data_IF_994259268346
#
_entry.id   IF_994259268346
#
_cell.length_a   1.000
_cell.length_b   1.000
_cell.length_c   1.000
_cell.angle_alpha   90.00
_cell.angle_beta   90.00
_cell.angle_gamma   90.00
#
_symmetry.space_group_name_H-M   'P 1'
#
loop_
_entity.id
_entity.type
_entity.pdbx_description
1 polymer ?
#
# COMPACT_ATOMS: atom_id res chain seq x y z
N UNK A 1 3.31 -21.86 -1.65
CA UNK A 1 2.67 -22.01 0.04
C UNK A 1 3.20 -23.61 0.89
N UNK A 2 2.62 -23.38 1.73
CA UNK A 2 2.97 -24.91 2.83
C UNK A 2 1.36 -25.38 3.60
N UNK A 3 0.73 -24.60 3.74
CA UNK A 3 -0.45 -24.61 4.87
C UNK A 3 -1.82 -24.86 4.24
N UNK A 4 -2.06 -23.85 3.23
CA UNK A 4 -3.09 -23.61 1.93
C UNK A 4 -3.72 -24.48 1.54
N UNK A 5 -5.40 -24.51 1.61
CA UNK A 5 -5.65 -25.62 0.72
C UNK A 5 -5.53 -25.98 -0.68
N UNK A 6 -5.15 -24.37 -1.05
CA UNK A 6 -4.67 -24.05 -2.65
C UNK A 6 -3.42 -23.56 -2.95
N UNK A 7 -2.73 -24.08 -2.71
CA UNK A 7 -1.05 -23.59 -2.84
C UNK A 7 -0.33 -23.36 -3.99
N UNK A 8 -0.65 -23.95 -4.89
CA UNK A 8 -0.02 -23.78 -6.44
C UNK A 8 -0.25 -22.37 -7.19
N UNK A 9 0.70 -21.98 -8.35
CA UNK A 9 0.62 -20.84 -8.83
C UNK A 9 -0.77 -21.30 -10.43
N UNK A 10 -0.88 -22.72 -9.98
CA UNK A 10 -2.06 -23.34 -11.08
C UNK A 10 -3.48 -22.83 -10.53
N UNK A 11 -3.59 -23.19 -9.11
CA UNK A 11 -4.80 -23.25 -8.37
C UNK A 11 -4.65 -21.70 -8.15
N UNK A 12 -3.73 -21.10 -7.94
CA UNK A 12 -4.61 -19.02 -8.34
C UNK A 12 -4.83 -18.87 -9.64
N UNK A 13 -4.07 -19.23 -10.89
CA UNK A 13 -4.29 -19.14 -12.22
C UNK A 13 -5.84 -19.43 -12.46
N UNK A 14 -6.66 -20.38 -12.00
CA UNK A 14 -7.58 -20.67 -12.43
C UNK A 14 -8.95 -20.22 -11.16
N UNK A 15 -8.16 -20.01 -10.02
CA UNK A 15 -9.29 -19.11 -9.30
C UNK A 15 -8.99 -17.50 -9.93
N UNK A 16 -8.14 -16.92 -10.56
CA UNK A 16 -8.26 -15.64 -11.14
C UNK A 16 -8.90 -15.63 -12.30
N UNK A 17 -8.71 -16.72 -13.28
CA UNK A 17 -9.37 -16.80 -14.39
C UNK A 17 -11.28 -17.50 -14.33
N UNK A 18 -11.66 -17.76 -13.10
CA UNK A 18 -13.40 -17.60 -12.92
C UNK A 18 -13.53 -16.68 -12.54
N UNK A 19 -12.66 -15.39 -11.94
CA UNK A 19 -12.83 -13.85 -11.15
C UNK A 19 -12.89 -13.15 -12.45
N UNK A 20 -12.63 -13.05 -13.60
CA UNK A 20 -12.78 -12.82 -15.01
C UNK A 20 -13.82 -12.98 -15.71
N UNK A 21 -14.20 -13.98 -15.40
CA UNK A 21 -15.93 -14.02 -15.99
C UNK A 21 -17.05 -13.74 -15.59
N UNK A 22 -16.43 -13.05 -14.11
CA UNK A 22 -17.59 -12.19 -13.21
C UNK A 22 -17.24 -10.53 -13.23
N UNK A 23 -16.05 -10.47 -13.22
CA UNK A 23 -15.54 -9.37 -13.28
C UNK A 23 -14.92 -8.37 -14.20
N UNK A 24 -15.75 -7.61 -15.16
CA UNK A 24 -15.07 -7.01 -16.18
C UNK A 24 -14.00 -5.79 -15.84
N UNK A 25 -13.90 -5.46 -14.93
CA UNK A 25 -12.88 -4.56 -14.07
C UNK A 25 -11.81 -5.26 -14.11
N UNK A 26 -11.65 -6.54 -14.00
CA UNK A 26 -10.63 -7.25 -13.38
C UNK A 26 -9.48 -7.26 -14.76
N UNK A 27 -7.90 -7.58 -14.62
CA UNK A 27 -7.55 -8.12 -15.84
C UNK A 27 -6.40 -8.61 -14.73
N UNK A 28 -5.70 -9.97 -15.39
CA UNK A 28 -4.95 -10.40 -15.35
C UNK A 28 -3.75 -10.60 -16.70
N UNK A 29 -2.50 -11.00 -15.93
CA UNK A 29 -1.20 -11.14 -16.70
C UNK A 29 -0.16 -11.84 -16.64
N UNK A 30 0.64 -12.76 -16.76
CA UNK A 30 1.80 -13.80 -16.46
C UNK A 30 2.60 -12.41 -15.92
N UNK A 31 3.32 -12.37 -14.34
CA UNK A 31 4.26 -11.42 -13.88
C UNK A 31 5.22 -12.13 -14.03
N UNK A 32 6.26 -11.51 -13.84
CA UNK A 32 8.02 -11.92 -14.03
C UNK A 32 8.50 -13.37 -13.72
N UNK A 33 7.55 -13.86 -13.27
CA UNK A 33 8.18 -15.45 -12.74
C UNK A 33 6.70 -16.39 -12.96
N UNK A 34 6.98 -17.74 -13.48
CA UNK A 34 6.66 -18.73 -13.92
C UNK A 34 5.23 -18.48 -13.10
N UNK A 35 5.38 -18.32 -11.17
CA UNK A 35 4.52 -18.87 -10.60
C UNK A 35 3.80 -17.49 -10.05
N UNK A 36 4.02 -16.29 -10.89
CA UNK A 36 3.36 -15.11 -10.41
C UNK A 36 2.38 -14.47 -11.53
N UNK A 37 1.82 -13.41 -10.82
CA UNK A 37 0.54 -13.24 -12.07
C UNK A 37 0.45 -11.38 -11.27
N UNK A 38 0.07 -10.75 -12.68
CA UNK A 38 0.30 -9.41 -12.22
C UNK A 38 -1.12 -8.83 -12.59
N UNK A 39 -2.13 -8.38 -11.31
CA UNK A 39 -3.43 -9.02 -10.90
C UNK A 39 -3.59 -7.14 -11.41
N UNK A 40 -4.65 -6.34 -12.46
CA UNK A 40 -4.65 -4.99 -12.42
C UNK A 40 -6.83 -4.62 -11.95
N UNK A 41 -6.91 -4.01 -11.56
CA UNK A 41 -7.97 -3.77 -10.72
C UNK A 41 -8.02 -1.82 -10.47
N UNK A 42 -9.48 -1.74 -10.12
CA UNK A 42 -9.82 -0.38 -10.43
C UNK A 42 -9.12 0.73 -9.30
N UNK A 43 -8.46 -0.19 -8.13
CA UNK A 43 -7.99 0.44 -7.33
C UNK A 43 -7.77 -0.78 -6.27
N UNK A 44 -7.21 -0.24 -4.97
CA UNK A 44 -6.45 -1.33 -4.05
C UNK A 44 -7.51 -1.78 -3.33
N UNK A 45 -8.73 -0.82 -2.87
CA UNK A 45 -9.93 -1.86 -2.15
C UNK A 45 -10.49 -2.69 -3.34
N UNK A 46 -10.84 -2.65 -4.49
CA UNK A 46 -11.16 -3.99 -5.19
C UNK A 46 -10.23 -5.04 -5.86
N UNK A 47 -8.74 -4.94 -5.04
CA UNK A 47 -7.77 -6.16 -4.95
C UNK A 47 -7.82 -6.48 -3.76
N UNK A 48 -7.59 -5.99 -2.82
CA UNK A 48 -7.88 -6.32 -1.47
C UNK A 48 -9.08 -7.06 -0.88
N UNK A 49 -10.13 -6.50 -1.75
CA UNK A 49 -11.37 -7.51 -1.48
C UNK A 49 -10.70 -8.46 -2.03
N UNK A 50 -10.56 -8.72 -3.49
CA UNK A 50 -10.02 -10.27 -4.02
C UNK A 50 -9.40 -10.78 -3.04
N UNK A 51 -8.16 -10.39 -2.85
CA UNK A 51 -7.06 -11.16 -2.01
C UNK A 51 -7.69 -11.94 -0.88
N UNK A 52 -8.57 -10.92 -0.11
CA UNK A 52 -9.34 -11.57 1.46
C UNK A 52 -10.26 -12.54 0.70
N UNK A 53 -10.71 -12.16 -0.28
CA UNK A 53 -11.77 -13.46 -0.57
C UNK A 53 -11.17 -14.94 -0.71
N UNK A 54 -10.42 -14.93 -1.41
CA UNK A 54 -9.34 -15.95 -1.75
C UNK A 54 -8.33 -16.66 -0.54
N UNK A 55 -7.79 -15.72 0.35
CA UNK A 55 -7.59 -16.14 1.79
C UNK A 55 -8.58 -16.95 1.78
N UNK A 56 -9.86 -16.47 2.51
CA UNK A 56 -11.10 -17.50 2.83
C UNK A 56 -11.59 -18.34 2.32
N UNK A 57 -11.38 -18.54 1.19
CA UNK A 57 -11.73 -19.59 0.50
C UNK A 57 -10.16 -20.60 0.42
N UNK A 58 -9.14 -20.30 1.10
CA UNK A 58 -8.34 -21.23 1.24
C UNK A 58 -7.08 -21.02 0.55
N UNK A 59 -6.82 -20.34 -0.33
CA UNK A 59 -5.38 -20.23 -1.39
C UNK A 59 -4.67 -19.59 -0.62
N UNK A 60 -3.40 -19.64 -0.78
CA UNK A 60 -1.99 -19.03 0.10
C UNK A 60 -1.39 -18.38 -0.60
N UNK A 61 -1.39 -17.45 -0.90
CA UNK A 61 -0.90 -16.34 -2.00
C UNK A 61 0.06 -15.48 -0.47
N UNK A 62 1.21 -14.70 -1.67
CA UNK A 62 1.95 -14.05 -1.51
C UNK A 62 1.57 -12.66 -2.17
N UNK A 63 1.58 -11.26 -1.27
CA UNK A 63 0.81 -10.28 -2.66
C UNK A 63 2.35 -9.53 -2.27
N UNK A 64 2.63 -8.93 -3.61
CA UNK A 64 3.34 -7.82 -3.88
C UNK A 64 3.12 -6.38 -3.85
N UNK A 65 3.58 -5.37 -3.47
CA UNK A 65 3.44 -3.94 -3.33
C UNK A 65 2.66 -3.93 -4.40
N UNK A 66 0.97 -2.90 -4.26
CA UNK A 66 0.77 -2.31 -5.39
C UNK A 66 1.14 -1.23 -6.09
N UNK A 67 1.05 -0.91 -7.28
CA UNK A 67 1.50 -0.19 -8.47
C UNK A 67 0.87 0.43 -8.81
N UNK A 68 0.58 1.91 -9.73
CA UNK A 68 -0.28 2.91 -10.36
C UNK A 68 0.48 2.01 -11.83
N UNK A 69 -0.77 2.09 -12.79
CA UNK A 69 -0.25 2.03 -14.21
C UNK A 69 -0.17 3.27 -14.62
N UNK A 70 1.63 3.50 -15.31
CA UNK A 70 1.87 4.03 -15.86
C UNK A 70 1.76 3.95 -17.35
N UNK A 71 1.49 5.36 -17.79
CA UNK A 71 1.38 5.38 -19.72
C UNK A 71 2.28 6.14 -19.93
N UNK A 72 2.56 5.77 -21.38
CA UNK A 72 3.69 6.79 -22.18
C UNK A 72 2.40 7.43 -22.98
N UNK A 73 2.34 9.32 -23.02
CA UNK A 73 0.99 9.82 -23.55
C UNK A 73 2.54 11.04 -24.33
N UNK A 74 2.20 11.23 -25.84
CA UNK A 74 2.74 12.39 -26.40
C UNK A 74 4.58 12.18 -26.24
N UNK A 75 5.21 10.84 -25.56
CA UNK A 75 6.67 10.24 -25.64
C UNK A 75 7.17 11.03 -24.04
N UNK A 76 5.75 11.14 -23.45
CA UNK A 76 5.89 11.69 -21.86
C UNK A 76 5.24 10.61 -21.00
N UNK A 77 6.51 9.90 -19.88
CA UNK A 77 5.76 8.95 -18.98
C UNK A 77 5.07 10.08 -18.27
N UNK A 78 3.63 9.74 -18.33
CA UNK A 78 2.57 10.12 -17.04
C UNK A 78 1.75 8.83 -16.44
N UNK A 79 1.46 9.36 -15.37
CA UNK A 79 0.78 8.31 -14.37
C UNK A 79 -0.79 9.19 -13.43
N UNK A 80 -1.52 8.40 -12.89
CA UNK A 80 -3.16 9.22 -12.68
C UNK A 80 -2.47 10.19 -11.74
N UNK A 81 -3.55 11.04 -11.57
CA UNK A 81 -3.44 12.11 -10.77
C UNK A 81 -5.04 11.80 -10.46
N UNK A 82 -4.96 12.31 -9.10
CA UNK A 82 -6.58 12.10 -8.36
C UNK A 82 -7.18 13.60 -7.36
N UNK A 83 -8.16 13.86 -7.74
CA UNK A 83 -8.65 14.93 -6.66
C UNK A 83 -8.66 14.28 -5.36
N UNK A 84 -7.76 14.85 -4.51
CA UNK A 84 -8.35 14.49 -3.11
C UNK A 84 -8.64 15.46 -2.13
N UNK A 85 -10.06 15.15 -1.34
CA UNK A 85 -10.56 16.61 -0.21
C UNK A 85 -10.42 15.64 0.78
N UNK A 86 -9.73 16.39 1.78
CA UNK A 86 -9.59 16.45 3.32
C UNK A 86 -10.33 17.46 3.94
N UNK A 87 -11.48 17.05 5.10
CA UNK A 87 -12.19 17.44 5.80
C UNK A 87 -11.43 17.27 7.03
N UNK A 88 -11.11 18.55 7.64
CA UNK A 88 -10.23 18.35 9.07
C UNK A 88 -10.31 19.23 10.20
N UNK A 89 -10.06 19.14 11.25
CA UNK A 89 -10.16 20.00 12.20
C UNK A 89 -9.30 21.51 11.87
N UNK A 90 -9.54 22.67 11.83
CA UNK A 90 -8.80 23.42 11.60
C UNK A 90 -6.97 23.42 12.13
N UNK A 91 -7.07 23.09 13.23
CA UNK A 91 -5.93 23.02 13.69
C UNK A 91 -5.11 22.13 13.20
N UNK A 92 -5.27 21.08 12.31
CA UNK A 92 -4.32 20.04 12.05
C UNK A 92 -3.74 20.82 10.28
N UNK A 93 -5.04 21.61 10.09
CA UNK A 93 -4.48 21.83 8.58
C UNK A 93 -3.14 21.87 7.87
N UNK A 94 -2.49 22.55 8.93
CA UNK A 94 -0.94 21.77 8.26
C UNK A 94 -0.36 21.22 8.05
N UNK A 95 -0.98 20.05 9.40
CA UNK A 95 0.10 18.99 9.08
C UNK A 95 -0.51 17.82 7.95
N UNK A 96 -1.98 17.93 7.82
CA UNK A 96 -2.05 17.42 6.59
C UNK A 96 -1.83 18.50 5.17
N UNK A 97 -1.64 19.07 4.82
CA UNK A 97 -1.07 20.09 3.74
C UNK A 97 0.12 19.54 3.58
N UNK A 98 1.33 19.38 5.17
CA UNK A 98 2.62 18.40 4.65
C UNK A 98 2.38 17.18 4.29
N UNK A 99 1.72 16.35 5.09
CA UNK A 99 1.73 14.82 4.41
C UNK A 99 1.29 14.83 3.19
N UNK A 100 0.07 15.26 2.76
CA UNK A 100 -0.17 15.47 1.14
C UNK A 100 1.19 15.90 0.61
N UNK A 101 1.77 16.88 0.89
CA UNK A 101 3.00 17.89 0.09
C UNK A 101 3.88 16.68 -0.18
N UNK A 102 4.30 16.35 0.89
CA UNK A 102 5.36 15.05 0.73
C UNK A 102 5.33 13.72 -0.30
N UNK A 103 4.25 13.69 -0.28
CA UNK A 103 3.27 12.58 -1.06
C UNK A 103 3.19 13.32 -3.41
N UNK A 104 3.69 14.58 -2.94
CA UNK A 104 3.54 15.21 -4.13
C UNK A 104 2.53 15.80 -4.99
N UNK A 105 1.54 16.05 -3.54
CA UNK A 105 0.10 16.80 -3.76
C UNK A 105 0.24 18.22 -3.79
N UNK A 106 -0.41 19.00 -4.69
CA UNK A 106 -0.62 20.04 -4.73
C UNK A 106 -1.86 20.79 -4.34
N UNK A 107 -1.76 21.61 -3.06
CA UNK A 107 -2.91 22.47 -2.71
C UNK A 107 -3.58 23.16 -3.74
N UNK A 108 -5.14 22.50 -4.17
CA UNK A 108 -5.62 23.63 -4.90
C UNK A 108 -6.51 24.03 -4.41
N UNK A 109 -7.26 23.91 -3.54
CA UNK A 109 -8.05 25.05 -2.78
C UNK A 109 -8.32 24.96 -0.88
N UNK A 110 -8.50 26.08 -0.37
CA UNK A 110 -8.82 26.06 1.33
C UNK A 110 -9.65 26.15 1.52
N UNK A 111 -11.03 25.80 1.94
CA UNK A 111 -12.10 26.75 2.24
C UNK A 111 -12.38 26.41 3.99
N UNK A 112 -12.47 27.12 4.57
CA UNK A 112 -12.90 27.55 6.01
C UNK A 112 -14.25 27.08 6.46
N UNK A 113 -14.80 26.22 7.48
CA UNK A 113 -16.36 26.38 7.71
C UNK A 113 -16.01 26.11 9.04
N UNK A 114 -16.32 26.82 9.96
CA UNK A 114 -16.68 26.96 11.71
C UNK A 114 -14.89 26.75 11.86
N UNK A 115 -14.81 25.86 12.70
CA UNK A 115 -13.86 24.80 13.09
C UNK A 115 -12.98 23.74 12.32
N UNK A 116 -13.63 23.60 11.32
CA UNK A 116 -13.20 22.74 10.52
C UNK A 116 -12.76 23.29 8.91
N UNK A 117 -11.83 22.67 8.12
CA UNK A 117 -10.90 23.04 6.73
C UNK A 117 -11.23 21.80 5.86
N UNK A 118 -11.52 22.43 4.89
CA UNK A 118 -11.73 21.04 3.76
C UNK A 118 -10.76 22.02 2.93
N UNK A 119 -9.41 20.94 2.50
CA UNK A 119 -8.26 21.44 1.63
C UNK A 119 -8.70 20.15 0.27
N UNK A 120 -8.50 20.71 -0.93
CA UNK A 120 -8.49 20.16 -1.82
C UNK A 120 -6.89 20.30 -2.58
N UNK A 121 -6.51 19.14 -2.89
CA UNK A 121 -5.28 18.63 -3.74
C UNK A 121 -5.43 17.68 -5.15
N UNK A 122 -4.08 18.00 -5.86
CA UNK A 122 -4.54 17.33 -6.93
C UNK A 122 -3.06 16.61 -6.88
N UNK A 123 -3.51 15.28 -6.40
CA UNK A 123 -1.99 13.87 -5.93
C UNK A 123 -2.05 12.73 -6.97
N UNK A 124 -0.55 12.27 -7.26
CA UNK A 124 -0.53 11.09 -7.91
C UNK A 124 -1.36 9.98 -6.88
N UNK A 125 -1.87 8.83 -7.97
CA UNK A 125 -2.89 7.94 -7.38
C UNK A 125 -1.65 7.13 -5.96
N UNK A 126 -0.49 6.95 -6.78
CA UNK A 126 0.65 6.59 -6.12
C UNK A 126 0.54 6.92 -4.34
N UNK A 127 0.58 8.29 -4.28
CA UNK A 127 0.73 9.23 -3.05
C UNK A 127 -0.42 8.94 -2.52
N UNK A 128 -1.15 8.50 -2.57
CA UNK A 128 -2.66 8.31 -1.87
C UNK A 128 -2.63 6.87 -1.13
N UNK A 129 -1.60 5.87 -2.07
CA UNK A 129 -1.38 4.30 -1.36
C UNK A 129 -0.86 4.47 0.59
N UNK A 130 -1.55 4.54 1.63
CA UNK A 130 -0.93 4.54 2.86
C UNK A 130 -1.66 5.68 3.47
N UNK A 131 -1.86 6.58 2.67
CA UNK A 131 -2.16 8.08 3.10
C UNK A 131 -3.20 8.21 3.94
N UNK A 132 -4.31 7.55 4.18
CA UNK A 132 -5.55 7.30 4.76
C UNK A 132 -5.11 7.23 6.46
N UNK A 133 -4.44 6.25 6.78
CA UNK A 133 -3.77 6.26 7.58
C UNK A 133 -2.91 7.16 8.45
N UNK A 134 -2.06 7.79 8.06
CA UNK A 134 -1.20 8.89 8.10
C UNK A 134 -1.76 9.95 8.68
N UNK A 135 -3.18 10.36 7.95
CA UNK A 135 -4.15 11.49 7.74
C UNK A 135 -4.82 11.29 8.97
N UNK A 136 -5.56 10.08 9.52
CA UNK A 136 -6.14 9.17 10.61
C UNK A 136 -5.22 9.28 11.82
N UNK A 137 -4.06 9.02 11.73
CA UNK A 137 -2.93 9.19 12.85
C UNK A 137 -3.22 10.85 13.60
N UNK A 138 -2.51 11.51 12.29
CA UNK A 138 -2.67 13.43 12.22
C UNK A 138 -3.52 13.32 12.74
N UNK A 139 -4.51 13.51 12.80
CA UNK A 139 -5.93 13.97 13.42
C UNK A 139 -6.76 13.25 14.36
N UNK A 140 -5.60 12.70 15.16
CA UNK A 140 -6.44 11.70 16.15
C UNK A 140 -8.15 11.43 15.35
N UNK A 141 -8.19 10.82 14.43
CA UNK A 141 -9.44 10.22 13.59
C UNK A 141 -10.48 10.59 13.05
N UNK A 142 -9.79 12.56 13.45
CA UNK A 142 -11.27 13.38 12.49
C UNK A 142 -11.38 13.72 11.13
N UNK A 143 -9.96 12.97 10.83
CA UNK A 143 -10.17 13.16 9.42
C UNK A 143 -10.83 12.68 8.34
N UNK A 144 -12.10 13.27 7.57
CA UNK A 144 -12.47 12.83 6.19
C UNK A 144 -12.00 13.03 5.17
N UNK A 145 -11.30 11.78 4.42
CA UNK A 145 -11.06 11.97 3.49
C UNK A 145 -11.43 11.10 2.16
N UNK A 146 -11.79 11.71 1.22
CA UNK A 146 -12.20 11.22 -0.39
C UNK A 146 -11.65 11.89 -1.56
N UNK A 147 -11.74 10.65 -2.56
CA UNK A 147 -10.35 10.91 -3.49
C UNK A 147 -10.99 10.49 -4.85
N UNK A 148 -11.03 10.65 -5.86
CA UNK A 148 -11.56 10.78 -7.05
C UNK A 148 -10.20 10.90 -8.35
N UNK A 149 -10.23 9.85 -9.19
CA UNK A 149 -9.54 9.67 -10.59
C UNK A 149 -9.80 10.84 -11.44
N UNK A 150 -8.73 12.08 -11.30
CA UNK A 150 -8.69 13.18 -12.53
C UNK A 150 -8.27 12.58 -13.88
N UNK A 151 -7.28 12.68 -14.17
CA UNK A 151 -6.69 12.13 -15.57
C UNK A 151 -5.39 11.94 -15.04
N UNK A 152 -4.33 11.07 -16.54
CA UNK A 152 -3.32 11.08 -16.20
C UNK A 152 -2.68 12.46 -16.33
N UNK A 153 -1.28 12.73 -15.50
CA UNK A 153 -0.36 14.00 -15.83
C UNK A 153 1.10 13.65 -15.95
N UNK A 154 1.92 14.31 -16.19
CA UNK A 154 3.34 13.75 -16.50
C UNK A 154 3.65 13.17 -15.16
N UNK A 155 4.83 12.67 -14.83
CA UNK A 155 5.63 11.80 -13.80
C UNK A 155 5.95 13.36 -12.94
N UNK A 156 5.69 13.41 -11.69
CA UNK A 156 6.30 14.12 -10.67
C UNK A 156 7.48 13.91 -9.96
N UNK A 157 8.09 12.83 -10.07
CA UNK A 157 9.23 12.18 -9.62
C UNK A 157 8.96 10.70 -8.50
N UNK A 158 9.77 11.03 -7.75
CA UNK A 158 9.90 9.95 -6.61
C UNK A 158 8.87 10.55 -5.76
N UNK A 159 8.38 9.47 -4.59
CA UNK A 159 7.99 9.57 -3.82
C UNK A 159 8.44 8.95 -2.50
N UNK A 160 9.13 9.68 -1.35
CA UNK A 160 10.18 8.47 -0.64
C UNK A 160 8.63 8.07 0.52
N UNK A 161 8.38 7.03 0.42
CA UNK A 161 7.28 6.21 1.03
C UNK A 161 7.48 5.52 2.28
N UNK A 162 8.82 5.72 2.42
CA UNK A 162 9.66 4.67 3.35
C UNK A 162 10.77 5.38 4.44
N UNK A 163 10.23 5.72 5.43
CA UNK A 163 10.80 6.80 6.38
C UNK A 163 11.83 5.47 7.21
N UNK A 164 11.33 4.48 7.22
CA UNK A 164 12.01 3.32 8.12
C UNK A 164 12.57 2.02 7.34
N UNK A 165 13.95 1.34 7.62
CA UNK A 165 13.94 0.32 6.95
C UNK A 165 13.84 -1.02 7.63
N UNK A 166 13.80 -2.12 7.32
CA UNK A 166 13.28 -3.66 7.85
C UNK A 166 14.32 -4.53 8.91
N UNK A 167 13.41 -5.02 9.38
CA UNK A 167 14.77 -5.96 10.17
C UNK A 167 14.06 -6.92 8.92
N UNK A 168 15.03 -8.06 8.50
CA UNK A 168 15.07 -8.69 7.68
C UNK A 168 15.78 -10.23 8.35
N UNK A 169 15.31 -11.32 8.43
CA UNK A 169 15.83 -12.48 8.73
C UNK A 169 16.81 -12.89 7.85
N UNK A 170 17.71 -13.38 8.47
CA UNK A 170 19.20 -13.66 8.02
C UNK A 170 19.17 -15.16 7.46
N UNK A 171 18.07 -16.14 8.01
CA UNK A 171 18.36 -17.75 8.15
C UNK A 171 16.71 -17.57 8.51
N UNK A 172 16.47 -19.07 7.95
CA UNK A 172 14.90 -19.73 8.37
C UNK A 172 14.93 -20.62 9.45
N UNK A 173 14.09 -20.34 10.46
CA UNK A 173 13.96 -21.03 11.68
C UNK A 173 13.30 -20.68 12.57
N UNK A 174 13.16 -21.00 14.04
CA UNK A 174 12.39 -20.35 15.01
C UNK A 174 12.91 -18.91 15.72
N UNK A 175 12.75 -18.24 15.57
CA UNK A 175 12.09 -17.16 16.79
C UNK A 175 12.49 -16.89 18.37
N UNK A 176 13.82 -16.86 18.64
CA UNK A 176 13.86 -16.64 19.94
C UNK A 176 13.94 -15.66 20.65
N UNK A 177 12.92 -15.71 22.12
CA UNK A 177 12.70 -14.76 22.83
C UNK A 177 14.48 -13.81 22.85
N UNK A 178 14.88 -13.99 23.06
CA UNK A 178 16.42 -13.61 23.10
C UNK A 178 17.11 -12.79 22.09
N UNK A 179 16.80 -13.54 21.27
CA UNK A 179 17.72 -12.91 19.99
C UNK A 179 16.55 -11.49 19.56
N UNK A 180 15.23 -11.64 20.33
CA UNK A 180 14.29 -10.75 19.68
C UNK A 180 14.48 -9.22 20.78
N UNK A 181 14.53 -10.17 22.19
CA UNK A 181 15.10 -8.53 23.39
C UNK A 181 16.28 -7.99 22.62
N UNK A 182 17.38 -8.64 22.10
CA UNK A 182 18.69 -8.14 22.10
C UNK A 182 18.29 -6.98 20.94
N UNK A 183 17.20 -7.40 19.95
CA UNK A 183 17.04 -6.41 19.10
C UNK A 183 16.43 -5.04 19.32
N UNK A 184 15.49 -5.26 20.52
CA UNK A 184 14.94 -4.48 20.78
C UNK A 184 14.47 -2.85 20.07
N UNK A 185 16.05 -2.79 20.69
CA UNK A 185 16.65 -0.99 20.20
C UNK A 185 16.71 -0.77 18.83
N UNK A 186 16.95 -1.68 17.79
CA UNK A 186 16.87 -1.53 16.74
C UNK A 186 15.39 -1.31 16.13
N UNK A 187 14.46 -1.79 16.53
CA UNK A 187 12.95 -1.28 15.78
C UNK A 187 12.07 -2.36 16.10
N UNK A 188 10.99 -2.34 15.88
CA UNK A 188 9.72 -2.85 16.26
C UNK A 188 9.20 -4.06 15.40
N UNK A 189 9.73 -5.45 16.18
CA UNK A 189 9.69 -6.68 15.61
C UNK A 189 7.44 -6.77 15.29
N UNK A 190 7.61 -7.78 14.65
CA UNK A 190 6.20 -8.52 13.83
C UNK A 190 6.13 -9.42 14.08
N UNK A 191 7.05 -10.62 14.74
CA UNK A 191 6.87 -11.81 15.13
C UNK A 191 7.15 -11.42 16.51
N UNK A 192 6.82 -12.64 17.44
CA UNK A 192 6.65 -13.16 18.86
C UNK A 192 7.68 -14.28 18.73
N UNK A 193 8.23 -14.52 20.03
CA UNK A 193 8.67 -15.74 20.22
C UNK A 193 8.13 -16.71 19.52
N UNK A 194 8.97 -18.06 19.10
CA UNK A 194 8.55 -19.31 18.86
C UNK A 194 7.93 -19.49 17.25
N UNK A 195 7.99 -18.16 16.55
CA UNK A 195 7.11 -18.13 15.41
C UNK A 195 8.28 -18.54 14.46
N UNK A 196 8.00 -19.54 13.44
CA UNK A 196 8.69 -19.81 12.62
C UNK A 196 8.54 -18.98 11.42
N UNK A 197 10.34 -18.64 10.84
CA UNK A 197 10.71 -17.55 10.31
C UNK A 197 11.62 -18.02 8.77
N UNK A 198 11.28 -17.14 7.86
CA UNK A 198 12.29 -17.76 6.70
C UNK A 198 13.29 -16.76 6.08
N UNK A 199 14.40 -17.11 5.33
CA UNK A 199 15.68 -16.36 4.92
C UNK A 199 14.61 -14.89 3.96
N UNK A 200 14.94 -13.83 4.33
CA UNK A 200 14.78 -13.04 3.76
C UNK A 200 13.33 -12.42 3.79
N UNK A 201 11.97 -12.97 5.20
CA UNK A 201 10.86 -12.59 5.57
C UNK A 201 11.65 -11.42 6.44
N UNK A 202 10.71 -9.87 5.64
CA UNK A 202 10.60 -8.94 6.69
C UNK A 202 10.04 -9.43 8.15
N UNK A 203 10.90 -9.03 9.43
CA UNK A 203 10.42 -9.57 10.94
C UNK A 203 10.15 -8.22 11.39
N UNK A 204 10.59 -7.05 10.93
CA UNK A 204 10.36 -6.37 11.50
C UNK A 204 10.58 -4.70 10.76
N UNK A 205 10.36 -3.50 11.47
CA UNK A 205 10.41 -2.14 11.00
C UNK A 205 11.35 -1.79 11.94
N UNK A 206 12.30 -0.99 11.23
CA UNK A 206 14.08 -0.61 11.82
C UNK A 206 13.63 0.79 12.32
N UNK A 207 14.01 1.34 13.18
CA UNK A 207 13.93 2.91 13.62
C UNK A 207 15.08 3.90 12.46
N UNK A 208 16.27 3.28 11.73
CA UNK A 208 16.75 4.08 10.65
C UNK A 208 16.63 3.72 9.64
N UNK A 209 16.10 4.44 8.51
CA UNK A 209 16.04 3.82 7.05
C UNK A 209 17.13 2.71 5.91
N UNK A 210 17.85 2.40 7.26
CA UNK A 210 19.06 1.12 6.63
C UNK A 210 17.93 0.06 6.90
N UNK A 211 17.94 -1.37 5.98
CA UNK A 211 17.24 -2.50 6.29
C UNK A 211 18.88 -3.77 6.85
#
# INVERSE_FOLDING_TARGET
GKDGKYVTSRHIKERLDRELEKNLALRVTPGPSADSFNVFGRGVLHLSVLIETMRREGYELQVGQPRVIVKEIDGKKCEPVEELTVDCPETCSGTVIELATKRKGTLRNMTSNGDRVRLEFDIPSRGIIGLRSNMLTATAGEAIMTHRLKDFEPWVGEIEMRTNGSIISGETGTAFAYSIDKLQDRGRFFISPMDQVYEGQVIGEHTRQND
#
